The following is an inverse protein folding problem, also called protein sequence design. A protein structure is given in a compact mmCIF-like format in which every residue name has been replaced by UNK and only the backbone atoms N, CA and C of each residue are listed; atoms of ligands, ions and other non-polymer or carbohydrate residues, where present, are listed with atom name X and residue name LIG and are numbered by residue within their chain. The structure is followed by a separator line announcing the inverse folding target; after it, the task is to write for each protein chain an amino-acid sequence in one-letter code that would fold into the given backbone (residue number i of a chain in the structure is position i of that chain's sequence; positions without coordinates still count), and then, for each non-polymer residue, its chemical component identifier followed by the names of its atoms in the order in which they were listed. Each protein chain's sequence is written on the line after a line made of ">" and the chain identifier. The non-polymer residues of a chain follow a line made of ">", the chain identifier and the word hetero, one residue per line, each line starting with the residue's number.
data_IF_137196584256
#
_entry.id   IF_137196584256
#
_cell.length_a   1.000
_cell.length_b   1.000
_cell.length_c   1.000
_cell.angle_alpha   90.00
_cell.angle_beta   90.00
_cell.angle_gamma   90.00
#
_symmetry.space_group_name_H-M   'P 1'
#
loop_
_entity.id
_entity.type
_entity.pdbx_description
1 polymer ?
#
# COMPACT_ATOMS: atom_id res chain seq x y z
N UNK A 1 -66.55 -54.89 33.35
CA UNK A 1 -66.27 -54.16 33.58
C UNK A 1 -65.17 -53.02 33.43
N UNK A 2 -65.64 -52.37 32.25
CA UNK A 2 -64.94 -51.33 31.76
C UNK A 2 -64.38 -50.17 32.63
N UNK A 3 -63.29 -50.38 33.11
CA UNK A 3 -62.59 -49.40 34.63
C UNK A 3 -63.08 -47.55 33.63
N UNK A 4 -63.90 -47.10 33.99
CA UNK A 4 -63.80 -45.83 33.49
C UNK A 4 -62.47 -44.97 34.39
N UNK A 5 -61.58 -45.05 33.93
CA UNK A 5 -60.41 -43.91 34.51
C UNK A 5 -61.04 -42.99 34.89
N UNK A 6 -61.03 -42.68 36.21
CA UNK A 6 -61.33 -41.45 36.66
C UNK A 6 -60.88 -40.54 35.96
N UNK A 7 -61.87 -39.07 35.92
CA UNK A 7 -61.27 -37.93 35.05
C UNK A 7 -60.17 -37.15 35.97
N UNK A 8 -58.82 -37.06 34.84
CA UNK A 8 -57.38 -36.55 34.79
C UNK A 8 -57.85 -35.22 35.32
N UNK A 9 -57.40 -35.05 36.86
CA UNK A 9 -57.20 -33.57 37.24
C UNK A 9 -56.19 -33.06 37.08
N UNK A 10 -56.10 -31.63 36.55
CA UNK A 10 -54.83 -31.07 36.62
C UNK A 10 -53.94 -31.08 37.58
N UNK A 11 -52.86 -30.56 37.56
CA UNK A 11 -51.76 -31.21 38.80
C UNK A 11 -51.77 -29.81 39.64
N UNK A 12 -51.71 -30.33 40.88
CA UNK A 12 -51.60 -29.34 41.91
C UNK A 12 -51.19 -27.92 41.35
N UNK A 13 -51.19 -26.34 41.59
CA UNK A 13 -50.61 -24.88 41.16
C UNK A 13 -49.07 -24.78 41.06
N UNK A 14 -47.90 -25.63 42.45
CA UNK A 14 -46.82 -25.49 42.63
C UNK A 14 -46.24 -26.87 41.78
N UNK A 15 -46.60 -27.58 40.79
CA UNK A 15 -46.31 -28.02 40.03
C UNK A 15 -46.03 -27.43 38.87
N UNK A 16 -44.72 -27.34 38.18
CA UNK A 16 -43.78 -26.50 37.48
C UNK A 16 -43.55 -27.62 36.49
N UNK A 17 -44.15 -27.52 34.66
CA UNK A 17 -43.49 -28.35 34.03
C UNK A 17 -42.28 -28.11 32.93
N UNK A 18 -42.05 -29.08 31.93
CA UNK A 18 -40.64 -28.60 31.46
C UNK A 18 -41.37 -29.91 30.25
N UNK A 19 -40.89 -29.51 29.08
CA UNK A 19 -41.13 -29.89 27.78
C UNK A 19 -39.81 -30.65 27.54
N UNK A 20 -39.83 -31.76 26.98
CA UNK A 20 -38.72 -32.57 26.09
C UNK A 20 -38.97 -33.46 25.02
N UNK A 21 -38.29 -33.20 24.42
CA UNK A 21 -37.95 -33.52 22.82
C UNK A 21 -36.65 -34.72 22.73
N UNK A 22 -36.94 -35.01 21.79
CA UNK A 22 -35.89 -36.65 20.77
C UNK A 22 -36.41 -37.24 19.73
N UNK A 23 -34.97 -37.71 19.06
CA UNK A 23 -35.19 -38.14 17.77
C UNK A 23 -34.17 -39.53 17.74
N UNK A 24 -34.88 -40.73 17.50
CA UNK A 24 -34.05 -41.93 17.44
C UNK A 24 -33.70 -42.66 15.98
N UNK A 25 -33.28 -42.74 15.13
CA UNK A 25 -33.17 -43.69 13.55
C UNK A 25 -31.94 -44.52 14.06
N UNK A 26 -31.87 -45.57 13.22
CA UNK A 26 -30.84 -46.83 13.04
C UNK A 26 -30.31 -45.98 11.76
N UNK A 27 -28.90 -46.33 11.54
CA UNK A 27 -28.33 -46.65 10.51
C UNK A 27 -28.10 -48.08 10.03
N UNK A 28 -29.25 -47.61 8.86
CA UNK A 28 -28.97 -49.05 8.14
C UNK A 28 -28.30 -49.32 6.71
N UNK A 29 -27.30 -50.46 7.00
CA UNK A 29 -26.34 -50.89 6.14
C UNK A 29 -27.33 -51.14 4.50
N UNK A 30 -26.50 -50.50 3.41
CA UNK A 30 -27.00 -51.18 2.76
C UNK A 30 -27.97 -52.42 2.03
N UNK A 31 -28.80 -51.98 1.45
CA UNK A 31 -30.14 -53.04 1.59
C UNK A 31 -30.81 -53.09 -0.18
N UNK A 32 -31.13 -54.16 -0.69
CA UNK A 32 -31.70 -54.02 -2.01
C UNK A 32 -32.89 -53.22 -2.12
N UNK A 33 -33.27 -52.79 -1.25
CA UNK A 33 -34.26 -51.47 -1.42
C UNK A 33 -34.08 -49.91 -1.70
N UNK A 34 -32.98 -49.84 -1.73
CA UNK A 34 -32.08 -48.44 -1.62
C UNK A 34 -31.67 -48.56 -3.53
N UNK A 35 -31.98 -47.35 -4.01
CA UNK A 35 -31.35 -46.65 -5.66
C UNK A 35 -29.98 -46.53 -5.69
N UNK A 36 -29.37 -46.21 -4.17
CA UNK A 36 -28.20 -45.53 -3.92
C UNK A 36 -27.57 -46.92 -2.70
N UNK A 37 -26.07 -47.10 -3.01
CA UNK A 37 -25.17 -48.32 -2.27
C UNK A 37 -24.90 -47.49 -1.07
N UNK A 38 -25.53 -46.35 -0.80
CA UNK A 38 -24.84 -45.89 0.77
C UNK A 38 -26.12 -45.95 1.73
N UNK A 39 -25.44 -45.91 2.99
CA UNK A 39 -26.36 -46.57 4.34
C UNK A 39 -27.29 -45.37 4.81
N UNK A 40 -28.54 -45.46 4.93
CA UNK A 40 -29.55 -45.07 4.87
C UNK A 40 -29.91 -44.51 6.28
N UNK A 41 -30.95 -43.57 6.90
CA UNK A 41 -30.94 -43.13 7.92
C UNK A 41 -32.92 -43.71 8.39
N UNK A 42 -32.72 -44.91 8.96
CA UNK A 42 -34.25 -45.03 9.15
C UNK A 42 -34.79 -45.30 10.59
N UNK A 43 -35.88 -44.16 10.76
CA UNK A 43 -36.35 -44.18 11.96
C UNK A 43 -37.07 -44.95 12.89
N UNK A 44 -36.75 -45.08 14.10
CA UNK A 44 -37.41 -45.92 15.44
C UNK A 44 -38.79 -45.36 15.43
N UNK A 45 -39.59 -46.77 15.16
CA UNK A 45 -41.41 -46.62 15.25
C UNK A 45 -41.73 -47.84 16.14
N UNK A 46 -42.49 -47.03 17.13
CA UNK A 46 -43.36 -48.27 17.73
C UNK A 46 -43.85 -47.64 19.25
N UNK A 47 -44.50 -48.03 19.93
CA UNK A 47 -45.30 -47.27 20.78
C UNK A 47 -44.54 -48.47 22.17
N UNK A 48 -44.10 -47.10 23.16
CA UNK A 48 -43.97 -47.64 24.67
C UNK A 48 -42.73 -48.20 24.79
N UNK A 49 -41.73 -47.18 23.96
CA UNK A 49 -40.15 -48.16 23.68
C UNK A 49 -39.44 -47.09 24.67
N UNK A 50 -39.71 -46.27 25.31
CA UNK A 50 -38.69 -45.22 26.32
C UNK A 50 -39.78 -45.23 27.57
N UNK A 51 -39.20 -44.99 28.58
CA UNK A 51 -39.88 -45.16 29.96
C UNK A 51 -39.12 -43.69 30.73
N UNK A 52 -39.57 -43.02 31.39
CA UNK A 52 -38.85 -41.70 32.24
C UNK A 52 -39.77 -42.48 33.50
N UNK A 53 -38.56 -42.41 34.66
CA UNK A 53 -39.18 -43.31 35.94
C UNK A 53 -38.55 -41.66 36.92
N UNK A 54 -39.42 -40.75 37.81
CA UNK A 54 -39.32 -40.04 38.66
C UNK A 54 -38.23 -40.66 39.98
N UNK A 55 -37.31 -39.82 40.52
CA UNK A 55 -36.53 -40.08 41.18
C UNK A 55 -37.42 -39.73 42.17
N UNK A 56 -37.92 -38.57 42.40
CA UNK A 56 -39.36 -38.16 43.34
C UNK A 56 -40.27 -38.91 43.23
N UNK A 57 -40.52 -40.49 43.81
CA UNK A 57 -42.20 -40.85 43.91
C UNK A 57 -42.72 -40.71 44.11
N UNK A 58 -42.28 -39.80 45.67
CA UNK A 58 -44.00 -38.96 46.06
C UNK A 58 -43.74 -37.81 46.66
N UNK A 59 -44.72 -36.79 46.11
CA UNK A 59 -44.29 -35.53 46.70
C UNK A 59 -45.34 -35.21 47.61
N UNK A 60 -45.68 -34.20 48.59
CA UNK A 60 -46.64 -33.36 49.11
C UNK A 60 -46.37 -32.05 48.59
N UNK A 61 -47.57 -31.84 48.68
CA UNK A 61 -47.97 -30.62 47.99
C UNK A 61 -48.77 -29.58 48.78
N UNK A 62 -47.47 -28.79 49.92
CA UNK A 62 -47.97 -27.43 50.40
C UNK A 62 -48.80 -26.63 49.74
N UNK A 63 -49.82 -25.90 49.91
CA UNK A 63 -50.29 -24.55 49.88
C UNK A 63 -52.27 -25.34 48.89
N UNK A 64 -52.35 -26.92 49.12
CA UNK A 64 -53.59 -27.28 48.40
C UNK A 64 -54.40 -27.08 49.55
N UNK A 65 -55.67 -26.99 49.63
CA UNK A 65 -56.77 -27.75 50.79
C UNK A 65 -57.88 -28.67 49.93
N UNK A 66 -57.51 -30.14 50.76
CA UNK A 66 -56.59 -30.61 51.47
C UNK A 66 -55.29 -30.52 50.88
N UNK A 67 -54.32 -30.98 51.56
CA UNK A 67 -52.71 -30.95 52.05
C UNK A 67 -53.02 -32.06 50.90
N UNK A 68 -52.22 -31.92 49.21
CA UNK A 68 -52.44 -33.44 48.56
C UNK A 68 -51.01 -34.05 48.27
N UNK A 69 -51.29 -35.31 48.40
CA UNK A 69 -50.11 -36.11 48.06
C UNK A 69 -49.82 -36.64 46.69
N UNK A 70 -49.23 -36.39 46.44
CA UNK A 70 -49.04 -36.78 44.70
C UNK A 70 -47.76 -37.99 44.61
N UNK A 71 -48.58 -39.38 44.35
CA UNK A 71 -47.70 -40.17 43.77
C UNK A 71 -47.14 -39.80 42.53
N UNK A 72 -45.97 -39.85 42.22
CA UNK A 72 -45.25 -39.78 40.86
C UNK A 72 -44.93 -41.04 40.02
N UNK A 73 -45.98 -41.83 39.35
CA UNK A 73 -45.56 -42.86 38.19
C UNK A 73 -44.61 -42.47 37.19
N UNK A 74 -44.28 -43.50 37.00
CA UNK A 74 -43.06 -43.59 35.75
C UNK A 74 -44.15 -43.68 34.48
N UNK A 75 -43.59 -42.95 33.39
CA UNK A 75 -44.59 -42.85 31.93
C UNK A 75 -43.66 -43.82 31.40
N UNK A 76 -44.24 -44.16 30.12
CA UNK A 76 -44.33 -44.58 28.77
C UNK A 76 -43.79 -43.93 27.43
N UNK A 77 -43.48 -43.28 26.64
CA UNK A 77 -43.01 -42.66 25.68
C UNK A 77 -43.41 -43.32 24.10
N UNK A 78 -43.83 -43.33 23.08
CA UNK A 78 -43.75 -43.67 21.81
C UNK A 78 -42.66 -43.44 21.23
N UNK A 79 -41.77 -43.68 19.51
CA UNK A 79 -41.08 -43.45 19.03
C UNK A 79 -42.49 -43.33 17.22
N UNK A 80 -42.35 -42.05 17.09
CA UNK A 80 -43.62 -41.83 16.06
C UNK A 80 -42.75 -42.41 14.91
N UNK A 81 -43.82 -41.94 13.98
CA UNK A 81 -43.43 -42.51 12.34
C UNK A 81 -41.90 -41.42 11.68
N UNK A 82 -41.49 -40.70 12.05
CA UNK A 82 -39.69 -40.11 11.87
C UNK A 82 -38.98 -40.29 13.01
N UNK A 83 -39.72 -41.22 14.02
CA UNK A 83 -38.97 -41.46 14.91
C UNK A 83 -38.75 -40.31 16.28
N UNK A 84 -39.40 -39.16 16.22
CA UNK A 84 -39.84 -38.26 17.28
C UNK A 84 -40.28 -38.99 18.48
N UNK A 85 -40.00 -38.68 19.63
CA UNK A 85 -40.57 -39.13 20.60
C UNK A 85 -41.73 -38.05 21.32
N UNK A 86 -42.88 -39.01 21.57
CA UNK A 86 -44.07 -38.75 21.09
C UNK A 86 -45.09 -39.18 22.20
N UNK A 87 -46.51 -38.90 22.51
CA UNK A 87 -47.25 -39.64 23.29
C UNK A 87 -48.23 -39.32 23.10
N UNK A 88 -49.10 -40.05 22.87
CA UNK A 88 -50.90 -39.68 22.31
C UNK A 88 -50.34 -39.34 20.79
N UNK A 89 -49.54 -39.56 19.76
CA UNK A 89 -49.68 -38.74 18.81
C UNK A 89 -49.57 -37.90 18.99
N UNK A 90 -48.87 -36.87 20.03
CA UNK A 90 -48.37 -35.04 20.43
C UNK A 90 -46.61 -35.47 20.34
N UNK A 91 -46.23 -34.46 19.46
CA UNK A 91 -44.69 -34.40 19.56
C UNK A 91 -44.09 -33.95 20.71
N UNK A 92 -43.22 -34.70 21.30
CA UNK A 92 -42.73 -34.08 22.59
C UNK A 92 -43.21 -34.71 23.53
N UNK A 93 -43.04 -34.61 24.90
CA UNK A 93 -43.34 -34.88 26.36
C UNK A 93 -43.33 -33.70 27.39
N UNK A 94 -44.34 -33.70 28.02
CA UNK A 94 -44.46 -32.90 29.33
C UNK A 94 -44.09 -33.32 30.60
N UNK A 95 -43.88 -33.19 31.27
CA UNK A 95 -43.03 -34.11 33.01
C UNK A 95 -43.40 -33.12 33.59
N UNK A 96 -43.61 -33.36 34.98
CA UNK A 96 -43.09 -32.44 36.13
C UNK A 96 -41.50 -31.92 35.95
N UNK A 97 -41.08 -30.87 36.33
CA UNK A 97 -39.77 -30.44 36.38
C UNK A 97 -39.34 -31.13 37.93
N UNK A 98 -38.12 -31.73 38.15
CA UNK A 98 -37.33 -32.70 38.55
C UNK A 98 -36.30 -33.35 37.87
N UNK A 99 -35.90 -34.48 38.78
CA UNK A 99 -34.60 -35.52 38.50
C UNK A 99 -35.64 -37.11 37.84
N UNK A 100 -35.15 -37.32 36.74
CA UNK A 100 -35.38 -38.45 35.97
C UNK A 100 -34.93 -39.34 35.16
N UNK A 101 -35.17 -40.32 35.60
CA UNK A 101 -33.81 -41.58 34.95
C UNK A 101 -34.43 -42.27 33.40
N UNK A 102 -34.19 -41.69 32.45
CA UNK A 102 -34.72 -42.33 31.29
C UNK A 102 -34.12 -43.58 30.83
N UNK A 103 -34.43 -45.09 30.31
CA UNK A 103 -34.45 -46.30 29.87
C UNK A 103 -35.13 -46.74 29.11
N UNK A 104 -34.78 -47.53 28.55
CA UNK A 104 -35.14 -48.68 27.10
C UNK A 104 -36.32 -49.07 28.27
N UNK A 105 -37.94 -49.09 27.33
CA UNK A 105 -39.13 -49.83 27.74
C UNK A 105 -38.97 -51.34 27.16
N UNK A 106 -38.61 -50.89 26.06
CA UNK A 106 -38.05 -52.71 24.94
C UNK A 106 -36.90 -52.37 24.38
N UNK A 107 -36.15 -52.98 24.64
CA UNK A 107 -34.81 -53.13 24.88
C UNK A 107 -34.40 -53.90 23.44
N UNK A 108 -35.58 -55.13 23.24
CA UNK A 108 -35.39 -55.55 22.13
C UNK A 108 -35.99 -54.98 21.01
N UNK A 109 -36.08 -53.50 20.81
CA UNK A 109 -36.14 -52.53 19.89
C UNK A 109 -35.72 -51.72 19.76
N UNK A 110 -35.38 -50.96 21.30
CA UNK A 110 -34.44 -49.66 21.34
C UNK A 110 -34.08 -50.20 22.54
N UNK A 111 -32.49 -50.25 22.22
CA UNK A 111 -31.54 -50.54 23.56
C UNK A 111 -30.94 -49.44 23.97
N UNK A 112 -30.67 -49.15 24.80
CA UNK A 112 -29.36 -47.86 25.38
C UNK A 112 -28.74 -48.24 26.70
N UNK A 113 -27.84 -47.31 27.04
CA UNK A 113 -27.80 -47.52 28.46
C UNK A 113 -28.89 -45.96 29.21
N UNK A 114 -29.18 -46.82 30.37
CA UNK A 114 -30.30 -45.58 31.14
C UNK A 114 -29.13 -44.45 31.66
N UNK A 115 -29.91 -43.75 31.89
CA UNK A 115 -29.29 -42.11 32.73
C UNK A 115 -29.98 -41.33 32.64
N UNK A 116 -29.58 -40.24 33.92
CA UNK A 116 -30.43 -39.83 34.62
C UNK A 116 -30.40 -38.38 34.07
N UNK A 117 -31.41 -37.46 34.20
CA UNK A 117 -31.56 -36.03 33.74
C UNK A 117 -32.30 -35.20 34.27
N UNK A 118 -31.87 -33.58 34.53
CA UNK A 118 -32.95 -32.76 35.28
C UNK A 118 -33.50 -31.98 34.28
N UNK A 119 -35.03 -31.93 34.82
CA UNK A 119 -36.17 -30.65 33.88
C UNK A 119 -36.31 -29.79 34.87
N UNK A 120 -36.36 -28.91 34.01
CA UNK A 120 -35.93 -27.27 34.86
C UNK A 120 -37.77 -26.76 33.69
N UNK A 121 -38.02 -25.52 34.59
CA UNK A 121 -38.55 -24.43 33.82
C UNK A 121 -38.19 -23.72 32.94
N UNK A 122 -36.84 -24.21 32.47
CA UNK A 122 -36.52 -23.30 31.91
C UNK A 122 -36.67 -24.01 29.99
N UNK A 123 -37.04 -25.46 30.09
CA UNK A 123 -37.50 -26.03 29.60
C UNK A 123 -38.99 -25.96 28.77
N UNK A 124 -39.23 -25.06 28.15
CA UNK A 124 -40.57 -24.65 27.08
C UNK A 124 -41.23 -25.17 26.24
N UNK A 125 -41.89 -24.90 25.87
CA UNK A 125 -42.32 -25.32 24.46
C UNK A 125 -41.74 -25.22 22.89
N UNK A 126 -41.06 -23.77 23.30
CA UNK A 126 -40.26 -22.87 22.59
C UNK A 126 -38.70 -23.58 22.78
N UNK A 127 -38.46 -24.28 23.72
CA UNK A 127 -36.99 -24.13 24.48
C UNK A 127 -37.21 -25.63 24.77
N UNK A 128 -37.16 -27.34 24.68
CA UNK A 128 -37.26 -28.05 24.76
C UNK A 128 -36.26 -28.86 25.00
N UNK A 129 -36.04 -29.43 26.49
CA UNK A 129 -34.86 -30.51 26.38
C UNK A 129 -35.12 -31.30 25.57
N UNK A 130 -33.46 -31.21 24.73
CA UNK A 130 -33.37 -32.06 24.09
C UNK A 130 -32.22 -33.58 24.75
N UNK A 131 -33.24 -34.42 24.31
CA UNK A 131 -33.23 -35.65 25.42
C UNK A 131 -31.76 -36.61 25.53
N UNK A 132 -31.03 -36.55 23.58
CA UNK A 132 -30.16 -36.89 23.61
C UNK A 132 -28.54 -36.20 24.17
N UNK A 133 -28.80 -35.16 23.86
CA UNK A 133 -28.07 -34.08 24.53
C UNK A 133 -27.87 -34.02 26.21
N UNK A 134 -28.71 -34.48 26.85
CA UNK A 134 -28.62 -35.00 28.04
C UNK A 134 -28.04 -36.36 28.41
N UNK A 135 -27.79 -37.57 27.56
CA UNK A 135 -27.48 -38.39 27.66
C UNK A 135 -25.79 -38.29 28.06
N UNK A 136 -25.21 -38.99 28.94
CA UNK A 136 -24.21 -39.34 28.91
C UNK A 136 -23.38 -39.49 27.85
N UNK A 137 -21.97 -39.05 27.60
CA UNK A 137 -21.14 -39.15 26.07
C UNK A 137 -19.79 -40.46 26.78
N UNK A 138 -20.51 -41.36 25.97
CA UNK A 138 -18.95 -42.40 26.64
C UNK A 138 -18.06 -42.42 24.79
N UNK A 139 -17.03 -41.80 25.45
CA UNK A 139 -15.74 -42.13 23.85
C UNK A 139 -15.52 -43.26 23.67
N UNK A 140 -15.13 -43.07 22.45
CA UNK A 140 -14.70 -44.64 21.68
C UNK A 140 -13.54 -44.82 22.58
N UNK A 141 -13.14 -45.84 22.65
CA UNK A 141 -11.68 -46.73 22.61
C UNK A 141 -10.83 -45.69 22.54
N UNK A 142 -9.81 -45.59 22.75
CA UNK A 142 -8.33 -44.67 22.79
C UNK A 142 -8.50 -42.97 22.74
N UNK A 143 -9.85 -42.82 22.75
CA UNK A 143 -9.86 -41.41 22.85
C UNK A 143 -9.39 -40.49 23.99
N UNK A 144 -8.90 -39.67 23.93
CA UNK A 144 -8.12 -39.44 24.67
C UNK A 144 -9.35 -38.22 26.12
N UNK A 145 -10.19 -38.17 26.74
CA UNK A 145 -11.11 -37.34 27.48
C UNK A 145 -10.53 -36.58 28.50
N UNK A 146 -10.20 -35.46 28.31
CA UNK A 146 -10.00 -34.60 29.54
C UNK A 146 -11.07 -33.99 30.35
N UNK A 147 -11.41 -34.79 31.59
CA UNK A 147 -12.37 -33.98 32.25
C UNK A 147 -11.83 -32.97 33.00
N UNK A 148 -12.44 -31.97 33.14
CA UNK A 148 -12.31 -30.76 34.12
C UNK A 148 -13.53 -31.08 35.53
N UNK A 149 -13.05 -31.28 36.28
CA UNK A 149 -13.83 -31.31 37.39
C UNK A 149 -13.97 -29.66 37.83
N UNK A 150 -15.13 -29.47 37.60
CA UNK A 150 -15.30 -28.31 38.60
C UNK A 150 -16.19 -28.53 39.72
N UNK A 151 -16.16 -27.80 41.00
CA UNK A 151 -15.83 -27.97 42.58
C UNK A 151 -17.23 -27.46 42.49
N UNK A 152 -18.34 -28.59 42.94
CA UNK A 152 -19.49 -28.07 43.98
C UNK A 152 -19.71 -26.63 44.47
N UNK A 153 -20.54 -26.21 44.71
CA UNK A 153 -21.21 -25.34 45.56
C UNK A 153 -20.69 -23.52 45.43
N UNK A 154 -20.84 -23.22 44.11
CA UNK A 154 -20.78 -22.05 43.80
C UNK A 154 -21.90 -20.81 44.57
N UNK A 155 -21.37 -19.96 45.14
CA UNK A 155 -22.35 -19.13 45.38
C UNK A 155 -22.44 -17.92 44.44
N UNK A 156 -23.14 -17.19 44.39
CA UNK A 156 -23.49 -16.08 43.16
C UNK A 156 -22.76 -14.82 43.62
N UNK A 157 -21.72 -14.49 42.24
CA UNK A 157 -20.11 -13.98 42.58
C UNK A 157 -19.04 -14.60 42.73
N UNK A 158 -19.18 -15.43 42.67
CA UNK A 158 -17.73 -16.45 42.77
C UNK A 158 -17.26 -16.67 41.23
N UNK A 159 -16.14 -16.65 41.34
CA UNK A 159 -15.44 -17.51 39.79
C UNK A 159 -14.88 -18.65 39.97
N UNK A 160 -14.50 -19.31 39.26
CA UNK A 160 -13.57 -20.85 39.09
C UNK A 160 -12.41 -20.08 38.97
N UNK A 161 -11.31 -20.20 39.38
CA UNK A 161 -10.44 -19.94 39.31
C UNK A 161 -9.20 -20.69 39.70
N UNK A 162 -7.37 -20.78 39.80
CA UNK A 162 -6.67 -21.74 39.95
C UNK A 162 -6.51 -21.43 41.46
N UNK A 163 -6.54 -22.01 42.39
CA UNK A 163 -5.62 -21.36 44.34
C UNK A 163 -4.54 -22.42 44.32
N UNK A 164 -4.33 -22.40 46.00
CA UNK A 164 -3.18 -23.02 45.84
C UNK A 164 -3.21 -24.20 46.24
N UNK A 165 -4.27 -24.83 46.11
CA UNK A 165 -4.72 -26.80 46.11
C UNK A 165 -5.70 -26.78 44.79
N UNK A 166 -5.42 -26.65 43.74
CA UNK A 166 -6.00 -26.32 42.54
C UNK A 166 -7.23 -25.47 41.98
N UNK A 167 -7.94 -25.75 41.16
CA UNK A 167 -9.48 -25.54 40.91
C UNK A 167 -10.47 -25.25 41.63
N UNK A 168 -10.79 -24.04 42.28
CA UNK A 168 -11.44 -23.58 43.34
C UNK A 168 -12.80 -22.06 42.93
N UNK A 169 -14.10 -22.12 43.20
CA UNK A 169 -14.69 -21.04 43.79
C UNK A 169 -13.83 -19.74 44.65
N UNK A 170 -13.47 -18.77 44.18
CA UNK A 170 -12.82 -17.80 44.71
C UNK A 170 -14.21 -16.42 44.48
N UNK A 171 -14.36 -15.82 46.13
CA UNK A 171 -14.86 -14.42 45.59
C UNK A 171 -14.00 -14.03 44.47
N UNK A 172 -15.34 -13.92 43.33
CA UNK A 172 -14.85 -12.85 42.29
C UNK A 172 -14.48 -11.50 42.93
N UNK A 173 -13.07 -11.44 42.78
CA UNK A 173 -12.29 -9.69 43.35
C UNK A 173 -12.86 -8.86 42.64
N UNK A 174 -13.93 -8.31 43.45
CA UNK A 174 -14.21 -7.10 42.69
C UNK A 174 -13.48 -6.25 43.55
N UNK A 175 -12.36 -6.17 44.02
CA UNK A 175 -11.24 -5.74 44.48
C UNK A 175 -10.96 -4.99 42.97
N UNK A 176 -10.94 -3.27 43.24
CA UNK A 176 -10.42 -2.41 42.36
C UNK A 176 -9.29 -3.05 42.16
N UNK A 177 -8.55 -3.65 41.24
CA UNK A 177 -6.95 -4.08 40.95
C UNK A 177 -6.58 -1.73 40.94
N UNK A 178 -5.31 -2.51 41.77
CA UNK A 178 -4.72 -1.21 42.39
C UNK A 178 -3.31 -1.33 41.70
N UNK A 179 -3.09 0.12 41.33
CA UNK A 179 -1.52 -0.19 40.93
C UNK A 179 -0.66 -0.74 41.89
N UNK A 180 -0.86 -0.77 43.49
CA UNK A 180 -0.34 -1.62 44.48
C UNK A 180 -0.04 -2.68 44.28
N UNK A 181 -1.34 -3.56 43.35
CA UNK A 181 -1.35 -5.33 43.39
C UNK A 181 -0.15 -5.55 42.62
N UNK A 182 0.38 -4.71 41.45
CA UNK A 182 1.30 -5.49 40.34
C UNK A 182 2.62 -5.65 41.31
N UNK A 183 3.06 -6.60 41.51
CA UNK A 183 4.46 -6.88 41.77
C UNK A 183 5.33 -6.74 41.01
N UNK A 184 6.79 -6.55 41.18
CA UNK A 184 7.98 -6.10 40.09
C UNK A 184 7.72 -5.15 39.21
N UNK A 185 6.79 -3.85 39.41
CA UNK A 185 6.36 -2.91 39.05
C UNK A 185 7.29 -1.72 38.96
N UNK A 186 8.26 -0.95 38.39
CA UNK A 186 9.31 -0.02 38.78
C UNK A 186 8.42 1.11 39.43
N UNK A 187 9.10 1.33 41.01
CA UNK A 187 8.47 2.26 41.78
C UNK A 187 8.55 3.66 40.85
N UNK A 188 9.20 4.23 39.78
CA UNK A 188 9.16 5.22 39.41
C UNK A 188 8.89 5.44 38.10
N UNK A 189 7.99 5.55 37.08
CA UNK A 189 7.82 6.18 36.23
C UNK A 189 6.95 7.66 36.22
N UNK A 190 7.87 8.53 36.82
CA UNK A 190 7.59 9.94 36.52
C UNK A 190 8.50 10.05 35.05
N UNK A 191 7.96 9.77 34.05
CA UNK A 191 8.77 10.48 32.82
C UNK A 191 9.01 11.58 33.20
N UNK A 192 11.04 11.82 33.20
CA UNK A 192 10.95 12.87 33.27
C UNK A 192 10.51 14.25 32.32
N UNK A 193 9.65 14.66 32.98
CA UNK A 193 9.09 15.44 32.19
C UNK A 193 9.91 16.65 31.91
N UNK A 194 10.18 17.12 30.79
CA UNK A 194 11.23 18.26 30.78
C UNK A 194 11.09 18.80 29.40
N UNK A 195 11.79 20.28 29.12
CA UNK A 195 11.95 21.22 27.46
C UNK A 195 13.29 20.35 26.77
N UNK A 196 13.49 19.55 27.25
CA UNK A 196 14.51 18.73 26.42
C UNK A 196 14.37 18.18 25.39
N UNK A 197 15.38 17.73 23.69
CA UNK A 197 15.03 16.66 23.18
C UNK A 197 14.68 14.99 23.50
N UNK A 198 15.56 15.22 24.58
CA UNK A 198 15.43 13.92 25.20
C UNK A 198 14.39 13.35 25.97
N UNK A 199 13.66 14.68 26.82
CA UNK A 199 12.52 14.33 27.72
C UNK A 199 11.07 14.85 27.37
N UNK A 200 10.12 13.72 27.54
CA UNK A 200 8.84 13.80 27.42
C UNK A 200 8.70 15.10 27.80
N UNK A 201 7.83 16.02 26.76
CA UNK A 201 6.84 16.76 27.08
C UNK A 201 5.47 16.47 28.25
N UNK A 202 4.83 16.82 29.05
CA UNK A 202 3.59 17.09 30.11
C UNK A 202 2.78 16.40 28.79
N UNK A 203 1.85 15.88 29.29
CA UNK A 203 0.59 15.26 27.85
C UNK A 203 -0.53 16.79 28.16
N UNK A 204 -0.50 17.43 29.24
CA UNK A 204 -1.06 18.61 28.69
C UNK A 204 0.11 19.90 28.26
N UNK A 205 1.11 19.74 27.95
CA UNK A 205 1.77 20.75 27.39
C UNK A 205 1.47 21.34 26.25
N UNK A 206 0.88 22.70 26.23
CA UNK A 206 0.65 23.35 25.06
C UNK A 206 1.45 23.65 23.98
N UNK A 207 1.06 23.11 22.98
CA UNK A 207 2.69 22.39 21.83
C UNK A 207 1.65 24.01 21.01
N UNK A 208 3.09 25.10 20.98
CA UNK A 208 3.13 26.47 20.50
C UNK A 208 2.64 25.71 18.61
N UNK A 209 1.91 27.03 18.05
CA UNK A 209 1.13 26.98 16.79
C UNK A 209 2.44 26.74 16.26
N UNK A 210 2.82 26.52 14.85
CA UNK A 210 3.65 26.13 13.89
C UNK A 210 4.31 27.85 13.63
N UNK A 211 5.23 27.90 13.99
CA UNK A 211 6.08 29.40 13.30
C UNK A 211 5.58 29.97 11.74
N UNK A 212 4.76 30.81 11.85
CA UNK A 212 4.51 31.34 10.62
C UNK A 212 5.37 32.25 10.22
N UNK A 213 5.55 32.88 9.10
CA UNK A 213 6.49 33.77 8.40
C UNK A 213 6.63 34.98 9.86
N UNK A 214 5.67 35.22 10.31
CA UNK A 214 5.28 36.74 11.13
C UNK A 214 6.06 36.44 12.31
N UNK A 215 5.49 34.78 13.04
CA UNK A 215 6.92 34.83 13.62
C UNK A 215 7.76 33.99 14.15
N UNK A 216 8.51 34.62 13.17
CA UNK A 216 10.04 34.31 13.09
C UNK A 216 11.02 35.47 13.56
N UNK A 217 10.92 35.60 15.11
CA UNK A 217 12.32 36.69 15.34
C UNK A 217 13.31 37.02 15.11
N UNK A 218 13.87 36.33 14.36
CA UNK A 218 15.24 36.48 13.74
C UNK A 218 15.11 37.10 12.03
N UNK A 219 13.95 37.30 11.74
CA UNK A 219 13.73 37.64 10.33
C UNK A 219 13.50 39.07 10.31
N UNK A 220 13.97 39.80 9.15
CA UNK A 220 14.18 41.25 9.17
C UNK A 220 12.25 40.80 8.31
N UNK A 221 12.02 42.65 8.49
CA UNK A 221 11.01 42.88 7.64
C UNK A 221 10.72 42.54 6.88
N UNK A 222 12.01 42.81 5.79
CA UNK A 222 11.97 42.43 4.38
C UNK A 222 12.20 40.73 4.00
N UNK A 223 12.69 40.16 4.97
CA UNK A 223 13.03 38.86 4.89
C UNK A 223 11.39 37.84 5.05
N UNK A 224 10.53 38.28 6.17
CA UNK A 224 9.21 38.15 6.57
C UNK A 224 8.55 38.58 5.23
N UNK A 225 8.61 39.36 4.40
CA UNK A 225 8.00 40.06 3.54
C UNK A 225 7.94 38.58 2.13
N UNK A 226 9.27 38.78 2.00
CA UNK A 226 9.62 37.42 1.00
C UNK A 226 9.29 35.97 1.22
N UNK A 227 9.34 36.18 2.38
CA UNK A 227 8.52 34.47 2.76
C UNK A 227 7.21 34.42 2.53
N UNK A 228 6.37 35.73 2.91
CA UNK A 228 4.89 35.60 2.20
C UNK A 228 4.68 36.02 1.15
N UNK A 229 5.90 36.21 0.15
CA UNK A 229 5.32 36.82 -1.27
C UNK A 229 4.60 35.17 -1.82
N UNK A 230 4.08 35.47 -2.62
CA UNK A 230 3.34 34.11 -3.11
C UNK A 230 3.72 34.41 -5.05
N UNK A 231 4.35 34.81 -4.72
CA UNK A 231 4.82 34.71 -6.65
C UNK A 231 5.99 35.77 -6.78
N UNK A 232 6.96 35.88 -7.88
CA UNK A 232 8.11 36.56 -8.30
C UNK A 232 8.08 38.19 -8.37
N UNK A 233 6.78 38.41 -9.28
CA UNK A 233 6.11 39.84 -8.48
C UNK A 233 6.22 40.56 -7.04
N UNK A 234 5.52 39.42 -6.05
CA UNK A 234 5.22 39.88 -5.08
C UNK A 234 7.05 39.91 -4.19
N UNK A 235 7.61 39.11 -4.50
CA UNK A 235 8.93 38.87 -3.69
C UNK A 235 9.95 40.65 -4.39
N UNK A 236 9.89 40.91 -5.41
CA UNK A 236 10.33 41.98 -6.39
C UNK A 236 9.97 43.18 -5.61
N UNK A 237 8.34 43.43 -5.31
CA UNK A 237 8.10 44.28 -4.36
C UNK A 237 8.45 44.46 -2.87
N UNK A 238 8.78 42.86 -2.19
CA UNK A 238 9.00 43.27 -0.74
C UNK A 238 10.75 43.73 -1.07
N UNK A 239 11.68 43.30 -1.83
CA UNK A 239 12.79 43.53 -1.92
C UNK A 239 13.18 44.97 -2.37
N UNK A 240 12.09 45.78 -2.67
CA UNK A 240 12.09 47.34 -3.38
C UNK A 240 13.13 46.96 -4.84
N UNK A 241 12.83 45.68 -5.99
CA UNK A 241 13.65 45.89 -6.89
C UNK A 241 12.80 46.34 -7.87
N UNK A 242 11.28 46.39 -8.01
CA UNK A 242 10.63 46.71 -8.42
C UNK A 242 10.65 45.76 -9.85
N UNK A 243 10.17 46.83 -11.32
CA UNK A 243 11.01 46.84 -12.31
C UNK A 243 11.80 48.12 -12.48
N UNK A 244 13.19 48.04 -12.40
CA UNK A 244 14.34 48.94 -12.19
C UNK A 244 13.95 50.39 -12.51
N UNK A 245 14.35 50.81 -11.26
CA UNK A 245 13.93 52.71 -11.17
C UNK A 245 14.70 53.20 -11.71
N UNK A 246 15.64 52.51 -12.86
CA UNK A 246 16.46 53.07 -13.72
C UNK A 246 15.63 54.08 -14.63
N UNK A 247 15.60 55.23 -14.69
CA UNK A 247 14.93 56.42 -15.91
C UNK A 247 16.32 56.03 -17.14
N UNK A 248 15.62 55.89 -17.73
CA UNK A 248 16.21 55.76 -19.07
C UNK A 248 16.78 56.98 -19.88
N UNK A 249 17.55 57.41 -19.99
CA UNK A 249 17.32 58.83 -20.74
C UNK A 249 19.08 59.39 -21.06
N UNK A 250 19.04 60.84 -22.00
CA UNK A 250 20.42 61.08 -22.28
C UNK A 250 20.82 62.15 -21.32
N UNK A 251 20.63 62.71 -20.34
CA UNK A 251 21.43 63.11 -19.45
C UNK A 251 22.27 62.31 -18.37
N UNK A 252 22.72 63.21 -17.91
CA UNK A 252 24.35 62.38 -16.62
C UNK A 252 23.38 61.46 -15.23
N UNK A 253 22.34 62.00 -14.91
CA UNK A 253 21.80 61.35 -14.06
C UNK A 253 20.16 60.35 -14.36
N UNK A 254 20.08 60.04 -15.68
CA UNK A 254 19.75 58.85 -16.02
C UNK A 254 20.59 57.90 -16.75
N UNK A 255 20.14 56.28 -16.92
CA UNK A 255 21.19 55.50 -17.65
C UNK A 255 20.73 55.60 -18.97
N UNK A 256 21.78 55.10 -19.53
CA UNK A 256 21.74 54.93 -21.30
C UNK A 256 21.34 53.83 -20.81
N UNK A 257 20.21 53.62 -22.93
CA UNK A 257 19.71 52.31 -22.58
C UNK A 257 20.62 51.29 -23.08
N UNK A 258 20.60 49.92 -22.63
CA UNK A 258 21.40 48.78 -22.86
C UNK A 258 22.18 48.99 -24.67
N UNK A 259 21.68 49.31 -25.48
CA UNK A 259 21.97 49.45 -27.00
C UNK A 259 22.82 50.62 -27.06
N UNK A 260 22.98 51.53 -26.19
CA UNK A 260 23.40 52.52 -26.43
C UNK A 260 24.82 52.60 -27.20
N UNK A 261 25.60 53.50 -27.95
CA UNK A 261 26.43 53.27 -29.07
C UNK A 261 27.25 54.69 -28.35
N UNK A 262 28.69 54.53 -28.50
CA UNK A 262 28.80 56.33 -28.07
C UNK A 262 29.74 56.19 -29.47
N UNK A 263 29.58 57.40 -30.02
CA UNK A 263 30.42 58.12 -30.89
C UNK A 263 31.56 58.71 -30.46
N UNK A 264 33.19 58.26 -31.37
CA UNK A 264 34.36 59.04 -31.04
C UNK A 264 33.78 60.60 -30.63
N UNK A 265 32.73 61.20 -32.02
CA UNK A 265 32.12 62.35 -31.70
C UNK A 265 31.68 62.87 -30.60
N UNK A 266 31.25 62.19 -29.65
CA UNK A 266 30.60 62.21 -28.17
C UNK A 266 31.63 62.98 -27.15
N UNK A 267 32.79 62.35 -27.62
CA UNK A 267 33.84 62.97 -26.71
C UNK A 267 34.12 64.59 -27.03
N UNK A 268 33.77 64.90 -25.80
CA UNK A 268 34.26 66.52 -25.33
C UNK A 268 35.52 66.78 -25.33
N UNK A 269 36.14 65.91 -24.63
CA UNK A 269 38.08 65.42 -24.73
C UNK A 269 38.86 65.36 -25.78
N UNK A 270 38.19 64.54 -26.80
CA UNK A 270 39.14 64.33 -27.49
C UNK A 270 40.25 64.38 -28.33
N UNK A 271 41.35 63.25 -28.13
CA UNK A 271 42.50 64.25 -28.85
C UNK A 271 42.01 64.57 -30.20
N UNK A 272 42.56 65.44 -30.81
CA UNK A 272 42.70 66.00 -32.57
C UNK A 272 43.71 64.60 -33.46
N UNK A 273 43.20 64.17 -33.93
CA UNK A 273 43.36 63.17 -35.18
C UNK A 273 44.36 64.18 -36.32
N UNK A 274 45.68 63.80 -35.92
CA UNK A 274 46.57 64.70 -37.64
C UNK A 274 46.19 64.30 -38.80
N UNK A 275 45.79 65.22 -39.56
CA UNK A 275 45.31 65.06 -40.73
C UNK A 275 46.77 64.12 -41.52
N UNK A 276 46.01 62.83 -42.21
CA UNK A 276 46.94 62.04 -43.23
C UNK A 276 47.59 62.60 -44.14
N UNK A 277 49.15 62.75 -44.15
CA UNK A 277 50.26 63.59 -45.23
C UNK A 277 49.11 63.54 -46.76
N UNK A 278 49.44 64.21 -47.31
CA UNK A 278 49.05 64.37 -48.82
C UNK A 278 50.04 63.68 -49.67
N UNK A 279 49.26 62.73 -50.04
CA UNK A 279 49.53 61.89 -51.22
C UNK A 279 50.30 61.89 -52.23
N UNK A 280 51.58 61.28 -51.34
CA UNK A 280 52.89 60.79 -52.55
C UNK A 280 52.43 59.97 -53.21
N UNK A 281 52.20 60.34 -54.44
CA UNK A 281 51.59 59.12 -55.31
C UNK A 281 52.62 58.21 -56.19
N UNK A 282 52.85 56.97 -55.89
CA UNK A 282 53.51 56.46 -56.01
C UNK A 282 53.80 56.07 -57.48
N UNK A 283 52.87 56.77 -58.76
CA UNK A 283 52.48 56.67 -60.33
C UNK A 283 52.41 57.86 -60.65
N UNK A 284 53.63 58.60 -61.14
CA UNK A 284 53.30 59.89 -61.81
C UNK A 284 52.04 59.82 -62.71
N UNK A 285 51.87 60.95 -63.47
CA UNK A 285 50.33 61.01 -64.29
C UNK A 285 51.34 61.25 -65.88
N UNK A 286 50.75 60.69 -66.39
CA UNK A 286 50.97 61.56 -67.71
C UNK A 286 51.36 60.49 -68.79
N UNK A 287 51.70 58.72 -68.76
CA UNK A 287 51.78 57.71 -69.14
C UNK A 287 50.87 57.62 -70.45
N UNK A 288 51.62 57.55 -72.36
CA UNK A 288 51.47 57.24 -73.10
C UNK A 288 51.03 55.93 -73.88
N UNK A 289 50.14 55.52 -74.46
CA UNK A 289 50.60 53.91 -75.30
C UNK A 289 52.20 53.55 -75.66
N UNK A 290 52.75 52.60 -75.03
CA UNK A 290 53.92 52.44 -75.47
C UNK A 290 55.44 52.82 -74.78
N UNK A 291 54.62 52.96 -73.48
CA UNK A 291 55.65 53.85 -71.97
C UNK A 291 55.17 52.49 -71.07
N UNK A 292 56.41 52.22 -70.11
CA UNK A 292 56.17 51.36 -69.18
C UNK A 292 56.80 52.32 -67.91
N UNK A 293 56.57 51.90 -66.74
CA UNK A 293 57.17 52.24 -65.91
C UNK A 293 58.56 52.03 -65.66
N UNK A 294 59.35 52.80 -65.35
CA UNK A 294 59.98 52.40 -64.96
C UNK A 294 60.85 53.44 -63.78
N UNK A 295 62.06 52.47 -62.55
CA UNK A 295 62.70 53.52 -61.66
C UNK A 295 63.87 53.99 -62.46
N UNK A 296 63.75 55.24 -62.32
CA UNK A 296 65.02 56.11 -62.64
C UNK A 296 66.17 56.22 -61.72
N UNK A 297 67.59 56.43 -62.15
CA UNK A 297 68.76 56.34 -61.66
C UNK A 297 68.68 57.25 -60.57
N UNK A 298 67.57 57.71 -60.06
CA UNK A 298 67.43 59.00 -58.66
C UNK A 298 66.27 58.34 -57.68
N UNK A 299 65.88 56.92 -58.46
CA UNK A 299 65.11 56.27 -57.72
C UNK A 299 63.32 56.73 -57.44
N UNK A 300 63.30 57.32 -58.29
CA UNK A 300 61.69 57.72 -59.04
C UNK A 300 60.97 57.18 -60.03
N UNK A 301 59.66 56.80 -59.86
CA UNK A 301 59.04 56.14 -60.97
C UNK A 301 59.25 56.94 -62.20
N UNK A 302 59.24 56.51 -63.18
CA UNK A 302 59.00 57.73 -64.36
C UNK A 302 58.49 56.64 -65.55
N UNK A 303 57.96 57.47 -66.64
CA UNK A 303 57.40 57.12 -67.68
C UNK A 303 58.41 56.62 -68.61
N UNK A 304 58.75 55.15 -69.34
CA UNK A 304 60.11 54.85 -70.68
C UNK A 304 59.60 54.22 -71.76
N UNK A 305 60.26 54.39 -72.23
CA UNK A 305 59.81 53.83 -73.81
C UNK A 305 59.83 52.10 -73.59
N UNK A 306 58.45 51.13 -73.81
CA UNK A 306 58.40 50.22 -74.55
C UNK A 306 59.66 49.41 -75.12
N UNK A 307 60.54 48.81 -74.93
CA UNK A 307 61.37 48.37 -75.69
C UNK A 307 61.63 47.00 -76.56
N UNK A 308 59.90 46.14 -75.91
CA UNK A 308 59.94 45.10 -76.31
C UNK A 308 58.88 44.45 -77.64
N UNK A 309 58.97 45.87 -78.16
CA UNK A 309 58.19 45.78 -79.54
C UNK A 309 58.79 44.97 -80.97
N UNK A 310 59.98 44.69 -80.88
CA UNK A 310 60.66 43.60 -81.92
C UNK A 310 60.67 42.40 -81.69
N UNK A 311 59.61 41.54 -82.10
CA UNK A 311 60.02 40.17 -82.20
C UNK A 311 61.31 39.41 -82.99
N UNK A 312 62.24 38.97 -81.81
CA UNK A 312 63.60 38.28 -82.34
C UNK A 312 63.89 37.59 -83.29
N UNK A 313 64.45 37.75 -84.91
CA UNK A 313 64.32 36.82 -85.79
C UNK A 313 64.97 36.53 -85.23
N UNK A 314 65.11 35.07 -84.97
CA UNK A 314 65.77 33.84 -84.48
C UNK A 314 66.27 32.97 -85.76
N UNK A 315 67.52 32.89 -86.06
CA UNK A 315 68.03 31.98 -87.01
C UNK A 315 67.93 30.77 -86.43
N UNK A 316 68.11 29.79 -87.78
CA UNK A 316 68.14 27.83 -87.20
C UNK A 316 69.44 28.44 -86.16
N UNK A 317 70.34 28.33 -86.53
CA UNK A 317 71.78 28.39 -85.74
C UNK A 317 71.84 28.80 -84.61
N UNK A 318 71.45 29.53 -84.34
CA UNK A 318 70.98 30.26 -82.83
C UNK A 318 70.56 29.17 -82.05
N UNK A 319 69.59 28.82 -82.26
CA UNK A 319 68.70 27.66 -81.56
C UNK A 319 69.28 26.73 -81.31
N UNK A 320 70.56 25.85 -81.84
CA UNK A 320 71.29 24.80 -81.96
C UNK A 320 72.65 24.91 -80.91
N UNK A 321 72.94 25.44 -81.22
CA UNK A 321 73.58 26.44 -80.01
C UNK A 321 73.94 26.55 -78.53
N UNK A 322 72.75 26.47 -78.37
CA UNK A 322 72.24 26.82 -77.28
C UNK A 322 72.76 28.17 -76.27
N UNK A 323 72.92 28.95 -76.81
CA UNK A 323 73.40 30.49 -76.23
C UNK A 323 72.21 31.49 -76.38
N UNK A 324 71.02 31.06 -76.56
CA UNK A 324 70.12 32.30 -76.44
C UNK A 324 69.57 32.12 -75.29
N UNK A 325 69.54 33.45 -74.56
CA UNK A 325 69.28 33.63 -73.06
C UNK A 325 68.06 34.72 -73.08
N UNK A 326 66.64 34.51 -73.73
CA UNK A 326 65.61 35.20 -73.83
C UNK A 326 64.71 34.36 -72.50
N UNK A 327 63.85 35.27 -71.92
CA UNK A 327 62.97 34.55 -71.50
C UNK A 327 61.46 33.53 -71.52
N UNK A 328 61.53 33.83 -73.14
CA UNK A 328 60.50 32.59 -73.72
C UNK A 328 61.17 31.37 -74.75
N UNK A 329 62.31 31.26 -74.20
CA UNK A 329 62.95 30.04 -74.58
C UNK A 329 62.22 29.07 -73.42
N UNK A 330 61.95 29.23 -71.98
CA UNK A 330 61.62 28.93 -70.87
C UNK A 330 60.34 27.79 -71.85
N UNK A 331 59.62 28.98 -71.40
CA UNK A 331 58.14 28.09 -72.40
C UNK A 331 58.83 26.67 -73.42
N UNK A 332 59.45 27.36 -74.29
CA UNK A 332 59.39 26.29 -75.84
C UNK A 332 60.48 24.95 -74.84
N UNK A 333 61.21 25.28 -74.15
CA UNK A 333 61.66 24.02 -72.95
C UNK A 333 60.74 23.30 -72.34
N UNK A 334 60.00 23.94 -71.62
CA UNK A 334 59.19 23.58 -71.08
C UNK A 334 58.23 22.59 -71.79
N UNK A 335 57.72 22.95 -73.05
CA UNK A 335 56.47 22.39 -73.99
C UNK A 335 57.71 20.94 -74.27
N UNK A 336 58.82 21.12 -74.34
CA UNK A 336 59.73 20.05 -75.40
C UNK A 336 59.79 18.78 -74.17
N UNK A 337 60.32 19.31 -73.15
CA UNK A 337 60.36 18.53 -72.00
C UNK A 337 59.37 17.88 -71.50
N UNK A 338 58.00 18.26 -71.30
CA UNK A 338 56.33 18.15 -71.38
C UNK A 338 56.22 16.58 -72.27
N UNK A 339 56.18 17.29 -73.81
CA UNK A 339 56.21 16.03 -75.05
C UNK A 339 57.12 14.96 -74.68
N UNK A 340 58.59 15.21 -74.41
CA UNK A 340 59.03 14.30 -74.04
C UNK A 340 58.58 13.04 -73.20
N UNK A 341 58.63 13.62 -71.82
CA UNK A 341 57.78 12.74 -70.89
C UNK A 341 56.26 12.28 -71.21
N UNK A 342 55.70 12.58 -72.09
CA UNK A 342 54.59 12.04 -72.35
C UNK A 342 54.35 11.33 -73.15
N UNK A 343 55.64 11.28 -74.33
CA UNK A 343 55.79 10.03 -74.88
C UNK A 343 56.77 9.02 -74.52
N UNK A 344 57.52 9.26 -73.37
CA UNK A 344 58.40 7.98 -72.70
C UNK A 344 56.99 7.31 -71.88
N UNK A 345 56.00 7.96 -71.06
CA UNK A 345 55.22 7.26 -70.61
C UNK A 345 54.65 6.49 -71.14
N UNK A 346 53.84 7.01 -73.12
CA UNK A 346 52.86 6.38 -73.76
C UNK A 346 53.82 5.09 -74.29
N UNK A 347 55.13 5.51 -74.42
CA UNK A 347 55.68 3.94 -74.54
C UNK A 347 56.33 2.86 -73.56
N UNK A 348 56.43 3.62 -72.50
CA UNK A 348 55.97 2.46 -70.96
C UNK A 348 54.64 1.87 -70.70
N UNK A 349 53.31 2.32 -71.35
CA UNK A 349 52.58 1.67 -70.96
C UNK A 349 52.19 0.82 -72.02
N UNK A 350 52.80 0.93 -73.31
CA UNK A 350 52.56 -0.39 -74.42
C UNK A 350 53.14 -1.37 -73.64
N UNK A 351 52.06 -2.86 -73.92
CA UNK A 351 52.16 -4.20 -73.31
C UNK A 351 53.94 -4.52 -73.54
N UNK A 352 54.76 -4.96 -72.91
CA UNK A 352 55.89 -5.54 -73.66
C UNK A 352 55.46 -7.03 -74.09
N UNK A 353 55.27 -7.00 -75.70
CA UNK A 353 55.10 -8.61 -76.43
C UNK A 353 53.72 -9.17 -75.49
N UNK A 354 53.04 -8.36 -76.37
CA UNK A 354 52.51 -10.20 -77.78
C UNK A 354 52.80 -9.67 -79.06
#
# INVERSE_FOLDING_TARGET
>A
MTTIDPPETDLPVPYKLGRIVGRVAFAVGDSTQDEDQNPGLVPVVGERLIQFVPAEGTRIVSGTDPVTRVDNRPITADLDAQGDLSRNGQKGIKLWCGVWTCKPASPTVLNFDQFDFELTEAHTDDAPLQLWSAAPYTPPEGTTVNTLVVPSGASNGQVLAWGDDGLAWQDGASGEVSWDDVAGKPSTFPPTIGTTATTAMAGNTAIPAAPTADTLSGATAVGKQIIKATDAAAARTAIGAGTSSLALGTTATTAAKGDHTHSYNDLTDKPAIPAAPAEERLVPTGGTTNQVLKVGSDGKAAWGADANTQPPTLTADAVQAGTATTPSSITAKVLADEIDRRVAAAIAALPSGG
#
